data_IF_379347782906
#
_entry.id   IF_379347782906
#
_cell.length_a   1.000
_cell.length_b   1.000
_cell.length_c   1.000
_cell.angle_alpha   90.00
_cell.angle_beta   90.00
_cell.angle_gamma   90.00
#
_symmetry.space_group_name_H-M   'P 1'
#
loop_
_entity.id
_entity.type
_entity.pdbx_description
1 polymer ?
#
# COMPACT_ATOMS: atom_id res chain seq x y z
N UNK A 1 21.68 -18.98 35.76
CA UNK A 1 21.42 -18.46 34.36
C UNK A 1 21.83 -17.06 35.04
N UNK A 2 22.47 -16.65 33.94
CA UNK A 2 23.18 -15.06 33.75
C UNK A 2 21.95 -14.12 32.88
N UNK A 3 21.74 -13.67 33.61
CA UNK A 3 20.47 -12.75 33.25
C UNK A 3 21.35 -11.11 32.99
N UNK A 4 21.81 -11.12 31.59
CA UNK A 4 22.47 -9.70 31.19
C UNK A 4 21.34 -8.49 31.22
N UNK A 5 21.58 -7.48 32.19
CA UNK A 5 20.95 -6.45 32.45
C UNK A 5 21.08 -5.51 31.00
N UNK A 6 19.51 -5.40 30.78
CA UNK A 6 19.82 -4.41 29.73
C UNK A 6 20.15 -3.09 29.70
N UNK A 7 21.79 -2.46 28.99
CA UNK A 7 22.33 -1.46 29.70
C UNK A 7 21.20 -0.34 29.69
N UNK A 8 21.12 0.96 30.22
CA UNK A 8 20.78 1.95 30.33
C UNK A 8 21.21 2.99 29.37
N UNK A 9 20.25 3.21 28.21
CA UNK A 9 20.39 4.13 27.12
C UNK A 9 20.57 3.67 26.15
N UNK A 10 20.29 2.62 25.60
CA UNK A 10 20.46 1.90 24.43
C UNK A 10 19.51 1.41 23.84
N UNK A 11 19.10 2.72 22.62
CA UNK A 11 18.25 2.07 21.86
C UNK A 11 17.96 1.54 20.93
N UNK A 12 17.82 0.10 20.78
CA UNK A 12 17.79 -0.92 19.45
C UNK A 12 17.22 0.24 18.48
N UNK A 13 17.79 0.91 17.07
CA UNK A 13 17.10 1.13 16.09
C UNK A 13 17.31 0.15 15.28
N UNK A 14 15.83 -0.80 14.81
CA UNK A 14 15.42 -1.72 13.73
C UNK A 14 16.07 -1.27 12.87
N UNK A 15 16.79 -1.37 12.22
CA UNK A 15 16.75 -1.11 10.91
C UNK A 15 16.46 -1.97 9.78
N UNK A 16 15.12 -1.43 9.18
CA UNK A 16 14.66 -2.96 8.35
C UNK A 16 15.63 -2.21 6.29
N UNK A 17 15.66 -3.36 6.23
CA UNK A 17 16.05 -3.08 4.81
C UNK A 17 15.50 -1.85 3.61
N UNK A 18 16.42 -1.01 3.06
CA UNK A 18 15.51 -0.21 2.09
C UNK A 18 14.92 -1.31 1.66
N UNK A 19 14.08 -0.70 0.85
CA UNK A 19 13.21 -1.07 -0.26
C UNK A 19 14.35 -1.10 -1.70
N UNK A 20 14.52 -2.64 -2.28
CA UNK A 20 15.17 -2.52 -3.87
C UNK A 20 14.59 -1.86 -4.66
N UNK A 21 14.75 -1.75 -6.08
CA UNK A 21 14.73 -0.86 -7.00
C UNK A 21 13.45 -1.83 -7.49
N UNK A 22 13.13 -2.98 -8.02
CA UNK A 22 12.31 -3.90 -8.45
C UNK A 22 11.44 -3.91 -6.98
N UNK A 23 11.16 -4.10 -6.07
CA UNK A 23 10.37 -3.77 -4.88
C UNK A 23 9.20 -2.97 -5.04
N UNK A 24 9.83 -1.80 -5.03
CA UNK A 24 9.42 0.01 -5.43
C UNK A 24 8.71 0.29 -6.91
N UNK A 25 8.88 -0.61 -7.51
CA UNK A 25 8.66 -0.64 -9.06
C UNK A 25 6.85 -1.44 -8.91
N UNK A 26 7.01 -2.54 -8.56
CA UNK A 26 5.84 -3.46 -8.10
C UNK A 26 5.35 -3.35 -7.18
N UNK A 27 5.38 -2.19 -6.20
CA UNK A 27 4.25 -1.70 -5.40
C UNK A 27 3.72 -0.14 -5.89
N UNK A 28 4.57 0.39 -6.87
CA UNK A 28 3.90 1.66 -7.82
C UNK A 28 2.64 1.09 -8.45
N UNK A 29 3.07 -0.31 -9.27
CA UNK A 29 2.25 -0.86 -10.30
C UNK A 29 1.21 -1.35 -9.46
N UNK A 30 1.33 -2.15 -8.49
CA UNK A 30 0.06 -2.52 -7.85
C UNK A 30 -0.75 -0.94 -7.46
N UNK A 31 -0.13 0.38 -6.52
CA UNK A 31 -0.84 0.84 -6.49
C UNK A 31 -1.98 1.55 -7.66
N UNK A 32 -1.17 1.90 -8.29
CA UNK A 32 -1.46 2.53 -9.67
C UNK A 32 -3.11 1.39 -10.53
N UNK A 33 -2.68 0.41 -10.43
CA UNK A 33 -3.46 -0.64 -10.96
C UNK A 33 -4.81 -0.75 -10.06
N UNK A 34 -4.64 -0.60 -9.08
CA UNK A 34 -5.61 -0.38 -7.28
C UNK A 34 -6.44 1.16 -7.72
N UNK A 35 -5.89 1.87 -7.86
CA UNK A 35 -6.29 3.58 -7.90
C UNK A 35 -7.65 3.58 -9.40
N UNK A 36 -7.02 3.07 -10.01
CA UNK A 36 -7.50 3.10 -11.83
C UNK A 36 -8.91 1.81 -11.82
N UNK A 37 -8.92 0.95 -11.19
CA UNK A 37 -9.96 -0.10 -11.33
C UNK A 37 -10.97 0.55 -10.45
N UNK A 38 -10.66 1.38 -8.95
CA UNK A 38 -11.98 1.77 -8.11
C UNK A 38 -12.19 3.38 -8.96
N UNK A 39 -11.47 3.70 -9.75
CA UNK A 39 -12.04 4.93 -10.43
C UNK A 39 -12.76 4.21 -11.69
N UNK A 40 -12.69 3.67 -12.56
CA UNK A 40 -13.40 2.76 -13.33
C UNK A 40 -14.94 2.68 -12.51
N UNK A 41 -14.79 1.48 -11.50
CA UNK A 41 -15.88 1.65 -10.88
C UNK A 41 -17.36 2.39 -10.11
N UNK A 42 -16.28 3.83 -10.20
CA UNK A 42 -17.35 4.80 -10.03
C UNK A 42 -17.62 5.67 -11.02
N UNK A 43 -17.37 5.26 -12.27
CA UNK A 43 -17.46 5.83 -13.35
C UNK A 43 -18.78 5.10 -14.31
N UNK A 44 -18.96 3.68 -13.67
CA UNK A 44 -20.38 3.55 -14.83
C UNK A 44 -21.59 4.39 -14.60
N UNK A 45 -21.53 4.51 -16.17
CA UNK A 45 -22.67 5.67 -16.36
C UNK A 45 -24.22 4.93 -15.93
N UNK A 46 -24.94 5.46 -15.09
CA UNK A 46 -26.63 4.83 -14.82
C UNK A 46 -26.72 5.00 -16.44
N UNK A 47 -27.39 4.15 -16.86
CA UNK A 47 -27.81 4.14 -17.85
C UNK A 47 -28.96 4.67 -17.96
N UNK A 48 -29.40 6.04 -18.82
CA UNK A 48 -30.34 6.77 -18.56
C UNK A 48 -31.58 5.97 -19.31
N UNK A 49 -32.18 5.38 -18.65
CA UNK A 49 -33.37 4.48 -19.34
C UNK A 49 -34.30 5.92 -19.92
N UNK A 50 -34.11 5.98 -21.27
CA UNK A 50 -34.92 7.11 -21.71
C UNK A 50 -36.08 6.30 -22.46
N UNK A 51 -37.30 5.96 -21.20
CA UNK A 51 -38.78 5.94 -21.78
C UNK A 51 -39.36 6.68 -22.92
N UNK A 52 -39.30 6.14 -23.72
CA UNK A 52 -39.97 7.26 -24.81
C UNK A 52 -41.63 6.87 -24.78
N UNK A 53 -42.40 7.68 -24.78
CA UNK A 53 -43.83 7.99 -24.44
C UNK A 53 -44.08 8.32 -25.71
#
# INVERSE_FOLDING_TARGET
MSLIKEPKGVDFIIQSPPLTEQERKEISDFIASRKTKKIVAKRTPKEKVTVKK
#
